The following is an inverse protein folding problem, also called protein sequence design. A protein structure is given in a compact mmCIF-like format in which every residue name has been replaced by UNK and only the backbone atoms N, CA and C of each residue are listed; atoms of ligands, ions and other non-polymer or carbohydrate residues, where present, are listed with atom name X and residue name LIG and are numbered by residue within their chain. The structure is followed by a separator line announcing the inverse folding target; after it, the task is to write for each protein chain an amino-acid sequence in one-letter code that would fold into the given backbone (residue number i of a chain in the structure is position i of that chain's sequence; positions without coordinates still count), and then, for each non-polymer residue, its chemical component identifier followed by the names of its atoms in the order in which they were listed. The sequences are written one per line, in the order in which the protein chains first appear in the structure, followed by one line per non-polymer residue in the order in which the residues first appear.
data_IF_062241346912
#
_entry.id   IF_062241346912
#
_cell.length_a   1.000
_cell.length_b   1.000
_cell.length_c   1.000
_cell.angle_alpha   90.00
_cell.angle_beta   90.00
_cell.angle_gamma   90.00
#
_symmetry.space_group_name_H-M   'P 1'
#
loop_
_entity.id
_entity.type
_entity.pdbx_description
1 polymer ?
#
# COMPACT_ATOMS: atom_id res chain seq x y z
N UNK A 1 -23.52 -6.28 -11.79
CA UNK A 1 -22.58 -7.05 -11.56
C UNK A 1 -21.36 -6.88 -11.31
N UNK A 2 -20.99 -5.43 -11.56
CA UNK A 2 -19.84 -4.27 -11.22
C UNK A 2 -19.10 -4.01 -10.27
N UNK A 3 -20.39 -4.33 -8.87
CA UNK A 3 -19.62 -4.63 -7.21
C UNK A 3 -19.08 -6.18 -7.41
N UNK A 4 -19.45 -6.77 -7.96
CA UNK A 4 -19.14 -8.19 -7.71
C UNK A 4 -17.98 -8.49 -8.48
N UNK A 5 -17.58 -7.71 -9.70
CA UNK A 5 -16.36 -7.69 -10.25
C UNK A 5 -15.06 -6.80 -9.49
N UNK A 6 -15.41 -5.68 -9.03
CA UNK A 6 -14.81 -5.02 -8.46
C UNK A 6 -14.37 -5.37 -7.12
N UNK A 7 -14.96 -6.39 -6.46
CA UNK A 7 -15.02 -7.07 -4.91
C UNK A 7 -13.34 -8.15 -5.12
N UNK A 8 -14.21 -8.77 -6.08
CA UNK A 8 -13.07 -9.83 -7.04
C UNK A 8 -11.97 -9.47 -7.16
N UNK A 9 -11.69 -8.21 -7.55
CA UNK A 9 -10.50 -7.49 -8.18
C UNK A 9 -9.62 -6.73 -7.18
N UNK A 10 -10.75 -6.35 -6.35
CA UNK A 10 -9.84 -6.19 -4.54
C UNK A 10 -9.26 -7.56 -3.99
N UNK A 11 -10.24 -8.27 -3.93
CA UNK A 11 -9.79 -9.78 -3.65
C UNK A 11 -8.15 -10.47 -3.96
N UNK A 12 -8.04 -9.87 -5.41
CA UNK A 12 -6.88 -11.00 -6.11
C UNK A 12 -5.86 -9.68 -6.14
N UNK A 13 -6.24 -8.80 -5.81
CA UNK A 13 -4.97 -7.24 -5.45
C UNK A 13 -4.59 -7.62 -4.22
N UNK A 14 -5.31 -8.01 -3.29
CA UNK A 14 -4.95 -7.90 -1.53
C UNK A 14 -3.96 -9.27 -1.91
N UNK A 15 -4.20 -10.32 -2.15
CA UNK A 15 -3.16 -11.49 -2.05
C UNK A 15 -2.31 -11.87 -3.35
N UNK A 16 -2.03 -10.76 -4.04
CA UNK A 16 -0.89 -10.74 -4.75
C UNK A 16 0.02 -9.50 -3.68
N UNK A 17 -0.15 -8.73 -3.16
CA UNK A 17 0.13 -7.71 -2.06
C UNK A 17 0.92 -8.69 -1.06
N UNK A 18 -0.13 -9.49 -0.55
CA UNK A 18 0.52 -10.72 0.26
C UNK A 18 1.49 -11.46 0.31
N UNK A 19 1.81 -11.60 -1.14
CA UNK A 19 2.48 -12.59 -1.50
C UNK A 19 3.66 -11.72 -2.24
N UNK A 20 3.83 -10.61 -2.39
CA UNK A 20 4.50 -9.49 -2.61
C UNK A 20 5.69 -9.21 -1.18
N UNK A 21 5.35 -9.10 -0.37
CA UNK A 21 6.00 -8.91 1.07
C UNK A 21 6.38 -10.37 1.27
N UNK A 22 6.10 -11.66 1.35
CA UNK A 22 7.41 -12.37 0.98
C UNK A 22 8.16 -12.78 0.03
N UNK A 23 8.11 -12.62 -0.95
CA UNK A 23 8.84 -12.04 -2.14
C UNK A 23 9.85 -10.86 -1.40
N UNK A 24 9.55 -9.90 -1.52
CA UNK A 24 10.33 -8.82 -0.97
C UNK A 24 11.26 -9.31 0.27
N UNK A 25 10.72 -9.90 0.86
CA UNK A 25 11.56 -10.43 2.59
C UNK A 25 13.00 -10.86 2.16
N UNK A 26 12.40 -12.44 1.14
CA UNK A 26 13.18 -13.35 0.02
C UNK A 26 14.01 -12.40 -0.51
N UNK A 27 14.09 -11.46 -1.37
CA UNK A 27 14.53 -10.89 -2.35
C UNK A 27 15.53 -9.62 -2.00
N UNK A 28 15.49 -9.37 -0.60
CA UNK A 28 16.14 -8.28 0.29
C UNK A 28 17.58 -8.90 0.94
N UNK A 29 17.41 -10.91 0.92
CA UNK A 29 18.44 -11.72 1.33
C UNK A 29 19.51 -11.27 0.32
N UNK A 30 19.46 -11.29 -0.90
CA UNK A 30 20.00 -11.43 -2.07
C UNK A 30 20.91 -10.25 -2.94
N UNK A 31 19.96 -9.10 -2.68
CA UNK A 31 20.26 -7.60 -3.12
C UNK A 31 20.01 -6.54 -2.30
N UNK A 32 20.43 -5.64 -2.71
CA UNK A 32 20.21 -4.41 -1.76
C UNK A 32 18.83 -3.95 -2.06
N UNK A 33 18.53 -3.44 -1.13
CA UNK A 33 17.40 -2.90 -1.08
C UNK A 33 16.54 -1.80 -2.11
N UNK A 34 17.53 -0.60 -2.11
CA UNK A 34 17.62 0.18 -3.56
C UNK A 34 17.43 -0.58 -4.52
N UNK A 35 18.06 -1.52 -5.03
CA UNK A 35 18.41 -1.89 -6.30
C UNK A 35 16.95 -2.75 -6.79
N UNK A 36 16.40 -3.14 -5.50
CA UNK A 36 15.09 -4.13 -5.95
C UNK A 36 13.93 -3.01 -5.91
N UNK A 37 14.18 -2.07 -5.26
CA UNK A 37 13.07 -0.88 -5.39
C UNK A 37 13.42 -0.72 -6.82
N UNK A 38 14.40 0.13 -7.51
CA UNK A 38 15.31 0.17 -8.95
C UNK A 38 14.75 -0.91 -9.65
N UNK A 39 14.41 -2.02 -9.99
CA UNK A 39 13.90 -3.13 -10.56
C UNK A 39 12.79 -2.87 -10.71
N UNK A 40 11.97 -3.17 -9.09
CA UNK A 40 10.24 -2.42 -9.42
C UNK A 40 9.57 -2.04 -10.23
N UNK A 41 10.37 -0.37 -10.28
CA UNK A 41 10.09 0.73 -10.83
C UNK A 41 10.30 0.59 -12.25
N UNK A 42 11.42 0.69 -12.67
CA UNK A 42 11.96 -0.15 -14.28
C UNK A 42 11.01 -0.75 -14.91
N UNK A 43 10.56 -2.07 -14.37
CA UNK A 43 9.78 -2.87 -15.17
C UNK A 43 8.65 -2.44 -15.12
N UNK A 44 7.99 -1.45 -13.81
CA UNK A 44 6.76 -1.49 -14.27
C UNK A 44 6.63 0.10 -15.27
N UNK A 45 7.68 0.83 -15.18
CA UNK A 45 7.80 1.98 -16.21
C UNK A 45 7.81 1.11 -17.44
N UNK A 46 8.22 0.02 -17.74
CA UNK A 46 8.68 -0.51 -19.27
C UNK A 46 7.02 -1.01 -19.43
N UNK A 47 6.52 -1.53 -18.55
CA UNK A 47 5.38 -2.22 -18.88
C UNK A 47 4.27 -0.88 -19.00
N UNK A 48 4.02 -0.70 -18.44
CA UNK A 48 2.79 0.81 -18.57
C UNK A 48 4.22 1.94 -19.53
N UNK A 49 4.65 1.84 -20.25
CA UNK A 49 5.10 2.60 -21.48
C UNK A 49 4.89 1.47 -22.68
N UNK A 50 4.96 0.14 -22.88
CA UNK A 50 4.07 -0.35 -23.47
C UNK A 50 2.68 -0.46 -23.53
N UNK A 51 2.06 -0.58 -22.77
CA UNK A 51 0.64 -0.30 -22.72
C UNK A 51 0.11 0.86 -23.04
N UNK A 52 0.77 1.54 -22.95
CA UNK A 52 0.99 3.06 -23.69
C UNK A 52 0.72 2.94 -25.08
N UNK A 53 2.11 2.63 -25.78
CA UNK A 53 2.29 2.13 -26.97
C UNK A 53 1.58 1.72 -27.57
N UNK A 54 0.63 0.55 -27.57
CA UNK A 54 0.23 0.02 -27.65
C UNK A 54 -1.59 0.11 -27.43
N UNK A 55 -1.91 1.55 -27.17
CA UNK A 55 -2.67 1.79 -26.97
C UNK A 55 -4.09 1.40 -26.13
N UNK A 56 -3.78 0.20 -24.83
CA UNK A 56 -3.99 -0.61 -23.85
C UNK A 56 -4.60 -0.01 -22.77
N UNK A 57 -3.37 1.40 -23.05
CA UNK A 57 -4.02 2.48 -21.71
C UNK A 57 -4.07 3.82 -22.09
N UNK A 58 -4.89 4.53 -22.08
CA UNK A 58 -4.88 6.06 -21.61
C UNK A 58 -4.88 6.89 -21.11
N UNK A 59 -3.68 8.17 -21.60
CA UNK A 59 -3.82 9.07 -20.36
C UNK A 59 -3.81 10.17 -21.43
N UNK A 60 -4.78 10.63 -20.32
CA UNK A 60 -5.27 12.14 -20.96
C UNK A 60 -5.19 13.20 -19.41
N UNK A 61 -4.32 14.12 -19.66
CA UNK A 61 -3.16 15.20 -18.92
C UNK A 61 -3.49 16.28 -18.99
N UNK A 62 -4.66 16.77 -20.12
CA UNK A 62 -5.29 18.02 -20.56
C UNK A 62 -5.79 18.35 -20.20
N UNK A 63 -5.04 19.96 -19.08
CA UNK A 63 -6.48 20.45 -18.07
C UNK A 63 -6.18 19.92 -16.67
N UNK A 64 -5.91 19.20 -16.50
CA UNK A 64 -5.37 18.28 -14.71
C UNK A 64 -4.68 19.00 -13.63
N UNK A 65 -5.12 19.36 -12.48
CA UNK A 65 -4.05 19.91 -11.60
C UNK A 65 -2.87 19.09 -11.47
N UNK A 66 -1.78 19.36 -12.05
CA UNK A 66 -0.22 18.91 -12.18
C UNK A 66 -0.20 18.55 -10.38
N UNK A 67 -0.46 19.61 -9.49
CA UNK A 67 0.06 19.26 -8.20
C UNK A 67 -0.63 18.05 -7.06
N UNK A 68 -2.01 17.75 -6.92
CA UNK A 68 -2.40 16.23 -6.30
C UNK A 68 -1.51 15.34 -7.23
N UNK A 69 -1.65 15.04 -8.44
CA UNK A 69 -0.77 13.80 -9.19
C UNK A 69 1.02 13.94 -8.78
N UNK A 70 1.89 15.19 -8.46
CA UNK A 70 2.33 14.78 -7.89
C UNK A 70 2.83 14.67 -6.52
N UNK A 71 1.44 14.76 -5.65
CA UNK A 71 1.57 14.86 -4.14
C UNK A 71 1.39 12.88 -3.81
N UNK A 72 0.41 12.13 -4.98
CA UNK A 72 0.41 11.06 -5.32
C UNK A 72 1.67 10.19 -5.69
N UNK A 73 2.67 10.85 -6.49
CA UNK A 73 3.68 10.44 -6.91
C UNK A 73 5.03 10.03 -5.89
N UNK A 74 4.80 11.48 -4.50
CA UNK A 74 5.76 11.26 -3.73
C UNK A 74 5.00 10.32 -2.45
N UNK A 75 4.26 10.25 -2.29
CA UNK A 75 3.65 9.43 -1.44
C UNK A 75 4.01 8.13 -1.52
N UNK A 76 3.25 7.50 -2.55
CA UNK A 76 2.98 6.32 -2.71
C UNK A 76 4.24 5.82 -3.06
N UNK A 77 4.69 5.78 -4.47
CA UNK A 77 6.05 5.21 -4.66
C UNK A 77 7.53 5.47 -3.75
N UNK A 78 7.52 6.56 -3.80
CA UNK A 78 8.66 7.02 -2.96
C UNK A 78 8.65 7.23 -1.42
N UNK A 79 7.66 7.74 -0.58
CA UNK A 79 8.32 7.63 0.60
C UNK A 79 7.31 6.19 1.19
N UNK A 80 6.29 5.62 0.62
CA UNK A 80 6.15 4.54 1.04
C UNK A 80 6.95 3.59 0.41
N UNK A 81 7.16 3.02 -0.48
CA UNK A 81 7.63 2.04 -0.51
C UNK A 81 9.35 1.82 -0.20
N UNK A 82 10.06 3.04 0.00
CA UNK A 82 11.30 3.43 0.65
C UNK A 82 10.76 2.56 2.10
N UNK A 83 10.21 3.25 2.86
CA UNK A 83 9.52 3.01 4.25
C UNK A 83 9.07 1.52 4.62
N UNK A 84 8.32 1.03 3.34
CA UNK A 84 8.04 -0.40 3.54
C UNK A 84 9.06 -1.40 3.51
N UNK A 85 10.13 -0.75 2.59
CA UNK A 85 11.00 -1.84 2.15
C UNK A 85 12.41 -1.92 3.10
N UNK A 86 12.77 -0.86 3.63
CA UNK A 86 13.37 -0.60 4.74
C UNK A 86 12.93 -0.95 6.06
N UNK A 87 11.55 -0.48 6.31
CA UNK A 87 11.15 -1.61 7.64
C UNK A 87 11.21 -3.12 7.64
N UNK A 88 10.76 -3.39 7.30
CA UNK A 88 10.69 -4.81 6.30
C UNK A 88 12.08 -5.57 6.46
N UNK A 89 13.04 -4.91 5.89
CA UNK A 89 14.60 -5.28 6.24
C UNK A 89 14.74 -5.66 7.49
N UNK A 90 14.17 -4.73 8.30
CA UNK A 90 14.40 -4.56 9.85
C UNK A 90 13.50 -5.25 10.75
N UNK A 91 12.31 -5.93 10.76
CA UNK A 91 11.87 -6.45 11.10
C UNK A 91 11.57 -7.86 10.82
N UNK A 92 10.73 -8.70 11.07
CA UNK A 92 10.14 -9.78 10.47
C UNK A 92 9.03 -10.36 9.49
N UNK A 93 8.76 -11.11 8.72
CA UNK A 93 7.89 -10.89 7.90
C UNK A 93 6.05 -10.93 8.49
N UNK A 94 6.31 -11.57 9.47
CA UNK A 94 4.95 -11.47 10.19
C UNK A 94 4.64 -10.21 10.73
N UNK A 95 5.83 -9.83 11.39
CA UNK A 95 5.71 -7.98 12.66
C UNK A 95 5.32 -7.31 10.94
N UNK A 96 6.16 -6.76 10.00
CA UNK A 96 5.82 -6.45 8.36
C UNK A 96 4.32 -6.36 7.66
N UNK A 97 3.65 -7.43 8.28
CA UNK A 97 2.25 -8.51 7.78
C UNK A 97 1.18 -7.41 8.80
N UNK A 98 1.46 -7.56 9.97
CA UNK A 98 0.71 -7.09 11.02
C UNK A 98 0.51 -5.56 10.91
N UNK A 99 1.70 -4.68 10.72
CA UNK A 99 1.76 -3.51 10.41
C UNK A 99 0.80 -3.07 8.90
N UNK A 100 1.56 -4.01 8.51
CA UNK A 100 0.46 -3.57 7.26
C UNK A 100 -0.76 -3.72 7.00
N UNK A 101 -1.44 -4.75 7.55
CA UNK A 101 -2.71 -5.05 8.12
C UNK A 101 -3.91 -3.80 8.79
N UNK A 102 -2.71 -2.86 9.56
CA UNK A 102 -3.60 -1.50 10.32
C UNK A 102 -3.57 -0.50 8.84
N UNK A 103 -3.30 -0.87 7.24
CA UNK A 103 -3.68 0.18 6.37
C UNK A 103 -5.14 0.56 6.16
N UNK A 104 -5.79 -0.26 6.33
CA UNK A 104 -7.21 0.04 5.71
C UNK A 104 -7.85 0.98 6.86
N UNK A 105 -7.45 0.84 8.54
CA UNK A 105 -7.76 1.96 9.24
C UNK A 105 -7.07 2.75 9.39
N UNK A 106 -6.36 3.04 9.15
CA UNK A 106 -5.19 4.36 9.20
C UNK A 106 -5.83 5.18 7.46
N UNK A 107 -6.22 4.23 6.73
CA UNK A 107 -6.48 5.21 5.47
C UNK A 107 -7.99 5.61 5.56
N UNK A 108 -8.69 4.95 6.52
CA UNK A 108 -10.30 5.61 6.87
C UNK A 108 -10.18 6.44 7.66
N UNK A 109 -9.02 6.48 8.51
CA UNK A 109 -9.63 7.57 9.68
C UNK A 109 -8.81 8.77 8.76
N UNK A 110 -7.36 8.58 7.53
CA UNK A 110 -7.21 9.46 6.97
C UNK A 110 -8.66 10.02 6.27
N UNK A 111 -9.49 9.06 4.98
CA UNK A 111 -10.12 9.57 4.75
C UNK A 111 -11.29 10.50 5.56
N UNK A 112 -11.86 9.91 6.50
CA UNK A 112 -12.80 10.93 7.30
C UNK A 112 -12.52 12.08 7.30
N UNK A 113 -11.08 12.42 8.70
CA UNK A 113 -10.76 13.54 8.37
C UNK A 113 -10.18 14.56 7.15
N UNK A 114 -9.77 14.01 6.20
CA UNK A 114 -9.40 15.15 4.83
C UNK A 114 -10.47 14.96 4.47
N UNK A 115 -11.26 13.96 3.74
CA UNK A 115 -12.31 14.34 2.94
C UNK A 115 -13.78 14.03 3.68
N UNK A 116 -13.85 14.21 4.95
CA UNK A 116 -15.31 14.33 5.82
C UNK A 116 -15.83 13.35 5.45
N UNK A 117 -15.58 11.79 4.41
CA UNK A 117 -16.34 10.86 4.39
C UNK A 117 -17.15 10.48 5.57
N UNK A 118 -17.75 10.05 6.13
CA UNK A 118 -18.27 9.41 7.40
C UNK A 118 -18.17 7.76 6.87
N UNK A 119 -17.90 6.88 8.04
CA UNK A 119 -17.57 5.58 7.60
C UNK A 119 -18.58 4.86 7.29
N UNK A 120 -18.90 3.58 6.66
CA UNK A 120 -19.66 2.90 5.87
C UNK A 120 -19.92 1.98 7.00
N UNK A 121 -21.10 1.37 7.49
CA UNK A 121 -21.06 0.32 8.54
C UNK A 121 -20.31 -0.92 8.23
N UNK A 122 -20.66 -1.40 6.99
CA UNK A 122 -19.65 -2.44 6.15
C UNK A 122 -18.42 -2.11 6.70
N UNK A 123 -17.70 -1.01 6.82
CA UNK A 123 -16.01 -0.68 6.04
C UNK A 123 -15.99 -0.60 7.60
N UNK A 124 -16.37 -0.55 8.53
CA UNK A 124 -16.50 -0.31 9.97
C UNK A 124 -16.59 -2.18 11.01
N UNK A 125 -17.47 -2.40 10.35
CA UNK A 125 -17.31 -3.95 10.21
C UNK A 125 -15.87 -4.78 9.83
N UNK A 126 -15.44 -4.57 8.27
CA UNK A 126 -14.48 -5.13 7.96
C UNK A 126 -13.33 -4.67 8.46
N UNK A 127 -13.18 -3.29 9.28
CA UNK A 127 -12.00 -3.09 9.81
C UNK A 127 -11.83 -3.86 11.47
N UNK A 128 -13.30 -4.24 11.87
CA UNK A 128 -13.15 -5.47 13.09
C UNK A 128 -12.68 -6.39 12.90
N UNK A 129 -13.19 -7.31 11.92
CA UNK A 129 -12.88 -8.37 11.36
C UNK A 129 -11.02 -8.45 11.22
N UNK A 130 -11.15 -7.11 10.74
CA UNK A 130 -9.13 -7.23 10.11
C UNK A 130 -8.80 -6.93 11.25
N UNK A 131 -8.81 -6.16 12.96
CA UNK A 131 -7.91 -6.31 13.60
C UNK A 131 -7.82 -7.67 14.44
N UNK A 132 -9.38 -7.73 14.62
CA UNK A 132 -9.66 -9.13 15.43
C UNK A 132 -8.78 -10.13 14.65
N UNK A 133 -8.53 -10.57 13.50
CA UNK A 133 -7.27 -11.55 12.98
C UNK A 133 -6.09 -10.90 12.97
N UNK A 134 -5.98 -9.65 13.09
CA UNK A 134 -4.56 -9.32 13.61
C UNK A 134 -4.69 -9.70 14.68
N UNK A 135 -4.90 -9.41 15.67
CA UNK A 135 -4.89 -9.77 17.22
C UNK A 135 -4.63 -11.11 17.78
N UNK A 136 -5.76 -11.86 17.03
CA UNK A 136 -5.67 -13.29 16.62
C UNK A 136 -4.01 -14.04 16.02
N UNK A 137 -3.27 -13.55 15.08
CA UNK A 137 -2.43 -14.00 14.49
C UNK A 137 -1.56 -13.58 15.45
N UNK A 138 -1.37 -12.53 16.28
CA UNK A 138 -0.07 -12.47 17.31
C UNK A 138 0.00 -12.87 18.47
N UNK A 139 -1.02 -13.52 18.82
CA UNK A 139 -1.52 -14.49 19.80
C UNK A 139 -1.35 -15.90 19.29
N UNK A 140 -1.30 -16.47 18.10
CA UNK A 140 -1.44 -17.77 18.16
C UNK A 140 -0.35 -18.33 17.65
N UNK A 141 1.02 -17.88 16.48
CA UNK A 141 2.06 -17.45 16.23
C UNK A 141 2.44 -17.31 17.13
N UNK A 142 3.45 -17.98 18.06
CA UNK A 142 4.95 -17.79 18.55
C UNK A 142 5.53 -16.56 18.04
N UNK A 143 5.40 -15.29 17.79
CA UNK A 143 5.91 -14.55 16.97
C UNK A 143 6.99 -14.51 17.80
N UNK A 144 8.35 -14.02 16.66
CA UNK A 144 9.67 -14.29 17.09
C UNK A 144 9.81 -12.53 16.64
N UNK A 145 9.94 -11.66 17.63
CA UNK A 145 9.83 -10.14 17.83
C UNK A 145 11.31 -9.87 17.74
N UNK A 146 11.74 -8.85 16.83
CA UNK A 146 13.00 -8.42 16.22
C UNK A 146 13.01 -7.31 17.32
N UNK A 147 12.37 -6.43 17.81
CA UNK A 147 12.28 -5.25 18.82
C UNK A 147 12.56 -4.17 18.08
N UNK A 148 12.94 -4.06 16.73
CA UNK A 148 13.58 -2.78 16.20
C UNK A 148 12.19 -1.77 16.11
N UNK A 149 12.65 -0.84 16.96
CA UNK A 149 12.10 0.67 17.32
C UNK A 149 12.21 1.09 15.68
N UNK A 150 13.38 1.24 15.03
CA UNK A 150 14.03 1.78 13.81
C UNK A 150 12.43 1.16 12.02
N UNK A 151 12.86 -0.44 12.96
CA UNK A 151 11.57 -1.38 11.70
C UNK A 151 10.25 -0.38 11.49
N UNK A 152 9.67 -0.34 13.18
CA UNK A 152 8.65 0.20 13.16
C UNK A 152 8.46 1.43 13.00
N UNK A 153 9.13 1.98 13.00
CA UNK A 153 8.81 3.20 12.77
C UNK A 153 8.79 3.65 11.27
N UNK A 154 9.68 3.06 10.44
CA UNK A 154 9.54 2.66 9.23
C UNK A 154 8.41 2.13 8.71
N UNK A 155 7.86 1.29 9.04
CA UNK A 155 6.69 1.21 9.01
C UNK A 155 5.75 1.86 9.17
N UNK A 156 5.46 2.19 10.05
CA UNK A 156 4.55 3.38 10.19
C UNK A 156 4.39 4.39 9.33
N UNK A 157 5.80 4.91 9.26
CA UNK A 157 5.68 6.27 7.89
C UNK A 157 5.26 5.58 6.87
N UNK A 158 5.14 4.58 6.48
CA UNK A 158 5.33 3.77 5.03
C UNK A 158 3.35 3.69 5.16
N UNK A 159 3.22 3.64 6.33
CA UNK A 159 1.24 3.30 6.86
C UNK A 159 0.95 4.50 6.27
N UNK A 160 1.60 5.70 6.85
CA UNK A 160 0.55 7.29 7.47
C UNK A 160 0.86 7.54 5.35
N UNK A 161 2.02 7.14 5.00
CA UNK A 161 2.07 7.75 3.73
C UNK A 161 1.18 6.90 2.23
N UNK A 162 1.04 5.83 3.03
CA UNK A 162 -0.14 5.31 2.23
C UNK A 162 -1.88 6.07 2.33
N UNK A 163 -1.68 6.01 3.70
CA UNK A 163 -3.23 7.04 4.04
C UNK A 163 -3.53 8.38 3.23
N UNK A 164 -2.16 9.02 3.35
CA UNK A 164 -2.33 10.66 2.57
C UNK A 164 -2.07 10.71 1.25
N UNK A 165 -1.67 9.33 0.46
CA UNK A 165 -1.32 8.84 -0.62
C UNK A 165 -3.24 8.57 -1.27
N UNK A 166 -3.91 7.81 -0.38
CA UNK A 166 -5.41 7.37 -0.54
C UNK A 166 -6.35 8.30 -1.00
N UNK A 167 -5.96 9.24 0.09
CA UNK A 167 -6.80 11.05 0.29
C UNK A 167 -6.83 11.05 -1.11
N UNK A 168 -5.14 11.54 -1.54
CA UNK A 168 -5.41 12.61 -3.07
C UNK A 168 -6.05 11.53 -3.86
N UNK A 169 -5.46 10.15 -3.80
CA UNK A 169 -6.02 9.83 -5.29
C UNK A 169 -7.43 10.22 -5.37
N UNK A 170 -8.03 9.80 -4.56
CA UNK A 170 -9.55 10.43 -4.47
C UNK A 170 -9.70 11.87 -4.95
N UNK A 171 -8.77 12.83 -4.34
CA UNK A 171 -9.04 13.85 -4.88
C UNK A 171 -8.46 14.11 -6.34
N UNK A 172 -7.80 13.22 -6.61
CA UNK A 172 -7.28 13.54 -8.27
C UNK A 172 -8.29 12.84 -8.87
N UNK A 173 -9.07 11.74 -8.39
CA UNK A 173 -9.89 11.10 -9.42
C UNK A 173 -11.30 12.32 -9.61
N UNK A 174 -11.33 12.90 -8.78
CA UNK A 174 -12.76 13.73 -8.89
C UNK A 174 -11.92 14.50 -10.81
N UNK A 175 -10.91 14.37 -10.99
CA UNK A 175 -10.67 15.02 -12.00
C UNK A 175 -10.21 14.29 -13.56
N UNK A 176 -11.12 12.52 -13.15
CA UNK A 176 -10.78 11.65 -14.19
C UNK A 176 -12.28 11.51 -14.72
#
# INVERSE_FOLDING_TARGET
NDILVGTLAALVCEVIFGLSYMATKYAVGYASPFALLGWRFILAFVLMTLGLLFGLIRVDLKGKPIKPLLMVAIFSPCTYYIGETMGIIRTTASESGVFMACIPVVSLFASTIFLKKKPSKPQVIGILITLFGVVLTIFTLEMESSLSLVGYSLLFLAIMSYAIYSVFVVKASVYT
#
